data_IF_984567229429
#
_entry.id   IF_984567229429
#
_cell.length_a   1.000
_cell.length_b   1.000
_cell.length_c   1.000
_cell.angle_alpha   90.00
_cell.angle_beta   90.00
_cell.angle_gamma   90.00
#
_symmetry.space_group_name_H-M   'P 1'
#
loop_
_entity.id
_entity.type
_entity.pdbx_description
1 polymer ?
#
# COMPACT_ATOMS: atom_id res chain seq x y z
N UNK A 1 -78.67 10.12 7.01
CA UNK A 1 -78.66 8.72 7.75
C UNK A 1 -76.86 8.66 8.21
N UNK A 2 -77.04 8.34 9.53
CA UNK A 2 -75.40 7.99 9.96
C UNK A 2 -75.55 6.27 10.41
N UNK A 3 -74.65 5.83 10.89
CA UNK A 3 -73.24 5.92 11.92
C UNK A 3 -71.91 5.84 11.59
N UNK A 4 -70.82 6.94 12.52
CA UNK A 4 -70.03 6.81 13.46
C UNK A 4 -69.55 5.27 14.31
N UNK A 5 -68.28 5.79 13.96
CA UNK A 5 -67.58 4.65 14.96
C UNK A 5 -66.15 5.01 15.66
N UNK A 6 -65.88 6.13 16.39
CA UNK A 6 -65.41 7.01 17.57
C UNK A 6 -64.05 6.12 17.74
N UNK A 7 -62.51 6.69 17.53
CA UNK A 7 -61.69 7.25 18.56
C UNK A 7 -60.77 6.45 19.12
N UNK A 8 -59.59 6.01 18.97
CA UNK A 8 -58.53 6.08 19.99
C UNK A 8 -57.16 5.94 19.25
N UNK A 9 -56.80 7.53 19.42
CA UNK A 9 -55.71 7.96 21.04
C UNK A 9 -54.48 7.06 21.01
N UNK A 10 -53.82 7.60 21.09
CA UNK A 10 -52.25 6.84 21.66
C UNK A 10 -51.12 7.78 21.00
N UNK A 11 -50.56 9.20 21.58
CA UNK A 11 -49.76 9.66 20.90
C UNK A 11 -48.91 9.45 22.14
N UNK A 12 -47.52 9.03 22.07
CA UNK A 12 -45.76 9.75 22.91
C UNK A 12 -44.90 9.66 21.90
N UNK A 13 -44.32 10.09 21.55
CA UNK A 13 -42.86 11.09 21.97
C UNK A 13 -42.01 10.08 22.90
N UNK A 14 -40.66 10.31 22.76
CA UNK A 14 -39.94 11.36 22.78
C UNK A 14 -38.44 10.76 22.52
N UNK A 15 -37.89 11.27 21.51
CA UNK A 15 -36.76 12.32 21.63
C UNK A 15 -35.45 11.15 22.45
N UNK A 16 -34.53 10.79 21.64
CA UNK A 16 -33.09 10.61 21.97
C UNK A 16 -32.33 10.44 21.08
N UNK A 17 -31.07 11.23 20.61
CA UNK A 17 -30.49 12.19 21.10
C UNK A 17 -29.13 12.70 20.14
N UNK A 18 -28.83 13.80 19.43
CA UNK A 18 -27.80 14.43 18.33
C UNK A 18 -27.04 14.60 19.44
N UNK A 19 -26.39 13.53 19.06
CA UNK A 19 -24.75 13.59 19.30
C UNK A 19 -23.66 14.47 19.12
N UNK A 20 -23.63 15.82 18.94
CA UNK A 20 -22.52 16.76 19.02
C UNK A 20 -21.27 16.36 20.19
N UNK A 21 -19.90 15.98 18.95
CA UNK A 21 -19.43 16.16 20.39
C UNK A 21 -17.93 16.81 19.05
N UNK A 22 -17.75 18.06 18.80
CA UNK A 22 -16.71 18.15 19.40
C UNK A 22 -15.44 18.57 19.13
N UNK A 23 -15.01 20.01 17.99
CA UNK A 23 -13.96 20.02 17.24
C UNK A 23 -12.57 20.03 18.33
N UNK A 24 -12.42 19.08 18.47
CA UNK A 24 -10.94 19.06 18.98
C UNK A 24 -9.27 18.39 17.96
N UNK A 25 -8.86 20.25 17.80
CA UNK A 25 -7.80 19.99 16.99
C UNK A 25 -6.50 19.38 17.67
N UNK A 26 -6.77 18.14 17.05
CA UNK A 26 -5.33 17.50 17.03
C UNK A 26 -3.96 18.21 16.48
N UNK A 27 -3.16 18.69 17.62
CA UNK A 27 -2.04 19.12 17.27
C UNK A 27 -0.96 17.90 17.28
N UNK A 28 -1.06 18.12 16.09
CA UNK A 28 -0.07 17.08 14.94
C UNK A 28 1.10 17.49 15.78
N UNK A 29 1.43 16.51 16.56
CA UNK A 29 3.12 16.10 17.03
C UNK A 29 4.00 15.45 16.36
N UNK A 30 4.64 16.19 15.93
CA UNK A 30 5.94 15.69 14.57
C UNK A 30 6.80 14.89 15.37
N UNK A 31 6.39 13.63 15.21
CA UNK A 31 7.08 12.37 15.56
C UNK A 31 7.93 12.90 14.44
N UNK A 32 9.33 12.94 14.96
CA UNK A 32 10.82 12.58 14.41
C UNK A 32 10.56 10.68 13.71
N UNK A 33 10.12 10.93 12.52
CA UNK A 33 10.43 9.43 12.07
C UNK A 33 12.05 9.20 11.60
N UNK A 34 12.56 8.56 13.17
CA UNK A 34 13.46 7.76 13.25
C UNK A 34 13.75 6.28 12.49
N UNK A 35 13.95 6.44 11.06
CA UNK A 35 13.85 5.32 10.50
C UNK A 35 15.01 4.43 10.75
N UNK A 36 14.61 3.74 11.96
CA UNK A 36 15.11 2.52 12.85
C UNK A 36 15.06 1.34 11.71
N UNK A 37 15.12 1.30 11.09
CA UNK A 37 16.02 0.16 9.96
C UNK A 37 16.57 -1.01 10.68
N UNK A 38 16.13 -1.58 11.62
CA UNK A 38 16.47 -2.68 12.93
C UNK A 38 16.79 -3.76 11.76
N UNK A 39 18.28 -4.11 11.08
CA UNK A 39 18.84 -5.18 10.40
C UNK A 39 19.96 -5.34 11.70
N UNK A 40 20.09 -6.63 12.48
CA UNK A 40 20.61 -7.40 13.40
C UNK A 40 21.64 -7.75 12.34
N UNK A 41 22.30 -7.22 11.61
CA UNK A 41 23.49 -7.92 11.02
C UNK A 41 24.42 -6.60 10.92
N UNK A 42 25.97 -6.37 12.16
CA UNK A 42 26.73 -5.43 12.11
C UNK A 42 27.11 -4.41 10.93
N UNK A 43 27.45 -5.55 9.92
CA UNK A 43 28.01 -5.10 8.60
C UNK A 43 27.20 -4.71 7.39
N UNK A 44 26.95 -3.41 7.57
CA UNK A 44 25.88 -2.51 6.63
C UNK A 44 26.93 -2.29 5.78
N UNK A 45 26.80 -2.29 4.14
CA UNK A 45 27.30 -1.62 2.89
C UNK A 45 27.06 -0.67 2.85
N UNK A 46 28.59 0.70 2.70
CA UNK A 46 28.81 1.75 2.30
C UNK A 46 27.40 2.18 1.39
N UNK A 47 26.60 3.52 1.88
CA UNK A 47 25.72 3.80 0.87
C UNK A 47 26.28 4.95 -0.10
N UNK A 48 25.49 4.31 -1.20
CA UNK A 48 26.30 5.63 -2.44
C UNK A 48 26.02 6.98 -2.20
N UNK A 49 26.88 8.00 -2.20
CA UNK A 49 26.69 9.47 -2.03
C UNK A 49 25.87 10.09 -3.15
N UNK A 50 25.44 11.68 -2.60
CA UNK A 50 24.02 12.06 -3.55
C UNK A 50 25.15 12.45 -4.71
N UNK A 51 24.18 12.86 -5.54
CA UNK A 51 24.62 13.90 -6.76
C UNK A 51 24.59 14.95 -6.61
N UNK A 52 25.24 15.67 -7.00
CA UNK A 52 24.60 17.20 -6.65
C UNK A 52 23.72 17.90 -6.66
N UNK A 53 22.96 17.74 -7.40
CA UNK A 53 20.95 17.86 -7.36
C UNK A 53 21.12 17.35 -5.90
N UNK A 54 20.91 16.21 -5.53
CA UNK A 54 20.54 15.71 -4.63
C UNK A 54 20.94 16.40 -3.14
N UNK A 55 21.92 16.46 -3.17
CA UNK A 55 23.16 17.83 -2.23
C UNK A 55 22.12 18.97 -1.85
N UNK A 56 22.11 19.51 -3.37
CA UNK A 56 21.62 20.96 -3.17
C UNK A 56 19.89 20.18 -2.66
N UNK A 57 19.05 19.65 -3.35
CA UNK A 57 17.86 19.31 -2.96
C UNK A 57 18.38 19.23 -0.98
N UNK A 58 19.18 18.27 -0.89
CA UNK A 58 18.98 18.26 1.06
C UNK A 58 19.38 19.22 1.48
N UNK A 59 20.15 20.76 0.76
CA UNK A 59 20.18 21.47 1.38
C UNK A 59 19.06 22.49 1.64
N UNK A 60 18.28 22.38 0.60
CA UNK A 60 17.67 23.57 0.22
C UNK A 60 16.36 22.77 0.66
N UNK A 61 16.12 21.97 1.04
CA UNK A 61 14.50 21.14 1.74
C UNK A 61 13.96 21.76 2.75
N UNK A 62 14.88 22.53 3.94
CA UNK A 62 14.16 22.13 5.23
C UNK A 62 14.25 24.03 4.60
N UNK A 63 15.23 24.72 4.26
CA UNK A 63 14.31 26.17 3.61
C UNK A 63 13.54 26.63 3.36
N UNK A 64 13.27 25.72 2.10
CA UNK A 64 11.49 25.93 1.16
C UNK A 64 10.61 25.25 2.34
N UNK A 65 10.81 24.23 3.28
CA UNK A 65 9.98 23.73 4.18
C UNK A 65 9.26 24.75 5.02
N UNK A 66 10.22 25.59 5.95
CA UNK A 66 10.20 26.46 6.82
C UNK A 66 9.39 27.80 6.29
N UNK A 67 10.13 28.34 4.97
CA UNK A 67 9.02 29.24 4.06
C UNK A 67 7.59 28.66 3.66
N UNK A 68 7.02 27.79 3.66
CA UNK A 68 6.04 26.75 3.15
C UNK A 68 5.46 26.07 4.07
N UNK A 69 5.43 25.67 5.04
CA UNK A 69 4.97 25.11 6.35
C UNK A 69 3.50 23.93 5.60
N UNK A 70 2.58 25.32 4.98
CA UNK A 70 1.40 24.52 4.60
C UNK A 70 1.51 23.35 3.40
N UNK A 71 2.68 23.94 2.80
CA UNK A 71 3.23 22.89 1.54
C UNK A 71 3.25 21.94 1.33
N UNK A 72 2.96 20.83 0.51
CA UNK A 72 2.82 19.61 0.46
C UNK A 72 4.63 18.97 0.33
N UNK A 73 4.91 18.27 0.49
CA UNK A 73 6.27 17.61 0.42
C UNK A 73 6.80 17.83 -1.17
N UNK A 74 5.70 17.10 -2.06
CA UNK A 74 6.22 17.06 -3.35
C UNK A 74 6.38 18.18 -4.27
N UNK A 75 5.36 19.60 -3.74
CA UNK A 75 5.51 20.77 -4.40
C UNK A 75 6.46 21.71 -3.87
N UNK A 76 7.12 21.32 -2.55
CA UNK A 76 8.24 21.60 -2.20
C UNK A 76 9.94 20.88 -2.62
N UNK A 77 9.61 20.00 -3.14
CA UNK A 77 10.75 19.33 -4.30
C UNK A 77 10.46 20.27 -5.54
N UNK A 78 9.01 19.97 -6.02
CA UNK A 78 8.87 20.88 -7.51
C UNK A 78 10.01 22.30 -7.09
N UNK A 79 9.60 22.79 -6.64
CA UNK A 79 10.11 24.30 -6.20
C UNK A 79 11.92 24.41 -6.44
N UNK A 80 12.45 22.95 -5.62
CA UNK A 80 14.03 23.40 -5.62
C UNK A 80 14.32 22.87 -7.15
N UNK A 81 13.57 22.17 -7.52
CA UNK A 81 14.28 21.22 -8.91
C UNK A 81 14.01 22.52 -9.52
N UNK A 82 12.94 23.83 -9.48
CA UNK A 82 13.05 24.78 -10.85
C UNK A 82 13.89 25.93 -10.48
N UNK A 83 14.53 25.73 -8.97
CA UNK A 83 15.99 26.99 -8.22
C UNK A 83 16.79 25.89 -9.12
N UNK A 84 17.02 24.82 -9.06
CA UNK A 84 18.27 24.25 -9.69
C UNK A 84 18.20 24.46 -11.08
N UNK A 85 17.32 24.36 -11.93
CA UNK A 85 17.01 24.46 -13.38
C UNK A 85 17.71 25.96 -13.36
N UNK A 86 17.40 27.00 -12.30
CA UNK A 86 17.49 28.93 -12.82
C UNK A 86 19.12 28.58 -12.37
N UNK A 87 19.96 27.98 -11.64
CA UNK A 87 21.01 27.85 -11.04
C UNK A 87 21.73 28.24 -12.05
N UNK A 88 23.36 28.66 -12.13
CA UNK A 88 24.75 28.93 -13.21
C UNK A 88 25.17 27.67 -13.08
N UNK A 89 26.06 27.30 -14.08
CA UNK A 89 27.15 26.05 -14.18
C UNK A 89 28.09 26.03 -13.50
N UNK A 90 28.30 28.13 -12.97
CA UNK A 90 28.93 28.20 -11.99
C UNK A 90 28.63 27.69 -10.31
N UNK A 91 27.12 28.04 -10.45
CA UNK A 91 26.51 28.03 -8.86
C UNK A 91 26.17 26.34 -8.49
N UNK A 92 26.38 25.45 -9.69
CA UNK A 92 26.57 24.35 -9.63
C UNK A 92 27.51 23.69 -9.06
N UNK A 93 28.59 24.43 -9.84
CA UNK A 93 30.03 23.50 -9.98
C UNK A 93 30.44 22.96 -8.31
N UNK A 94 30.38 23.47 -7.21
CA UNK A 94 30.95 22.86 -6.03
C UNK A 94 29.82 21.96 -5.82
N UNK A 95 28.84 21.73 -5.88
CA UNK A 95 27.41 20.57 -5.51
C UNK A 95 28.62 19.51 -6.48
N UNK A 96 28.85 19.38 -7.83
CA UNK A 96 29.22 18.38 -8.80
C UNK A 96 30.64 17.97 -8.04
N UNK A 97 31.46 18.72 -7.42
CA UNK A 97 32.68 18.90 -7.75
C UNK A 97 32.48 17.68 -5.93
N UNK A 98 32.09 18.00 -5.07
CA UNK A 98 31.93 17.67 -4.05
C UNK A 98 30.80 16.35 -4.10
N UNK A 99 30.08 16.04 -4.79
CA UNK A 99 29.49 14.26 -5.51
C UNK A 99 30.67 13.60 -5.98
N UNK A 100 31.80 13.96 -6.87
CA UNK A 100 32.80 13.20 -7.64
C UNK A 100 34.02 13.24 -6.28
N UNK A 101 34.28 14.05 -5.44
CA UNK A 101 34.46 13.41 -4.11
C UNK A 101 34.41 12.61 -3.22
N UNK A 102 32.91 13.17 -3.42
CA UNK A 102 32.44 11.70 -2.47
C UNK A 102 32.51 10.00 -2.92
N UNK A 103 32.11 10.33 -4.72
CA UNK A 103 32.06 9.37 -5.24
C UNK A 103 33.55 8.64 -5.61
N UNK A 104 34.58 9.42 -4.91
CA UNK A 104 35.93 8.78 -5.09
C UNK A 104 36.12 7.94 -3.88
N UNK A 105 35.93 8.43 -2.60
CA UNK A 105 36.04 7.91 -1.19
C UNK A 105 34.67 7.03 -1.24
N UNK A 106 33.60 6.82 -1.56
CA UNK A 106 32.39 5.63 -1.51
C UNK A 106 33.28 4.44 -2.60
N UNK A 107 34.52 4.78 -3.31
CA UNK A 107 34.85 3.76 -3.99
C UNK A 107 35.69 3.10 -3.36
N UNK A 108 36.76 3.97 -2.37
CA UNK A 108 37.73 3.08 -1.59
C UNK A 108 36.97 2.55 -0.36
N UNK A 109 35.99 3.19 0.23
CA UNK A 109 35.07 2.78 1.54
C UNK A 109 34.93 1.52 1.12
N UNK A 110 33.63 0.73 -0.13
CA UNK A 110 33.43 -0.05 -1.16
C UNK A 110 34.23 -1.07 -0.75
N UNK A 111 35.75 -0.64 -1.63
CA UNK A 111 36.79 -2.05 -1.63
C UNK A 111 37.16 -2.19 -0.03
N UNK A 112 37.25 -1.56 0.65
CA UNK A 112 37.59 -1.71 1.91
C UNK A 112 36.82 -2.67 2.53
N UNK A 113 35.27 -2.52 2.60
CA UNK A 113 33.95 -3.34 3.00
C UNK A 113 34.29 -4.40 2.25
N UNK A 114 34.43 -4.63 0.58
CA UNK A 114 34.44 -5.59 0.19
C UNK A 114 35.72 -7.09 0.67
N UNK A 115 36.44 -6.14 0.72
CA UNK A 115 37.72 -7.05 1.23
C UNK A 115 37.88 -7.25 2.56
N UNK A 116 37.31 -6.91 3.52
CA UNK A 116 36.46 -7.21 4.56
C UNK A 116 35.34 -8.11 4.91
N UNK A 117 34.93 -8.68 3.99
CA UNK A 117 33.75 -9.65 3.61
C UNK A 117 34.03 -10.83 3.91
N UNK A 118 33.77 -11.94 4.82
CA UNK A 118 33.65 -13.60 4.60
C UNK A 118 32.98 -13.46 3.27
N UNK A 119 33.21 -15.20 2.50
CA UNK A 119 32.08 -15.66 1.58
C UNK A 119 30.96 -15.78 1.56
N UNK A 120 30.76 -16.40 3.70
CA UNK A 120 29.53 -16.54 3.78
C UNK A 120 28.63 -14.99 3.67
N UNK A 121 29.41 -14.10 4.48
CA UNK A 121 28.42 -12.83 4.40
C UNK A 121 28.09 -12.19 3.40
N UNK A 122 29.37 -12.47 2.16
CA UNK A 122 29.08 -11.67 0.73
C UNK A 122 28.22 -12.90 0.32
N UNK A 123 27.94 -13.81 0.19
CA UNK A 123 26.98 -14.62 -0.49
C UNK A 123 25.40 -14.24 0.56
N UNK A 124 25.05 -14.16 1.59
CA UNK A 124 24.16 -13.74 2.38
C UNK A 124 23.83 -12.20 1.90
N UNK A 125 24.46 -11.08 2.16
CA UNK A 125 23.88 -10.25 1.43
C UNK A 125 23.94 -9.96 -0.29
N UNK A 126 24.12 -11.39 -1.13
CA UNK A 126 23.70 -11.02 -2.36
C UNK A 126 22.08 -11.75 -2.18
N UNK A 127 22.15 -12.55 -1.61
CA UNK A 127 20.65 -13.13 -1.33
C UNK A 127 19.62 -12.50 -0.95
N UNK A 128 20.07 -11.47 -0.10
CA UNK A 128 18.77 -10.10 0.84
C UNK A 128 18.82 -8.99 -0.50
N UNK A 129 19.90 -8.96 -1.25
CA UNK A 129 19.42 -8.31 -2.40
C UNK A 129 18.46 -8.63 -3.47
N UNK A 130 18.51 -10.07 -3.51
CA UNK A 130 18.18 -10.90 -4.50
C UNK A 130 16.53 -10.90 -4.23
N UNK A 131 16.35 -11.41 -2.90
CA UNK A 131 15.02 -11.02 -2.06
C UNK A 131 14.24 -9.50 -2.67
N UNK A 132 14.97 -8.81 -1.77
CA UNK A 132 14.74 -7.17 -2.34
C UNK A 132 14.24 -6.66 -3.60
N UNK A 133 14.71 -7.57 -4.64
CA UNK A 133 14.73 -7.02 -5.78
C UNK A 133 12.82 -7.64 -6.16
N UNK A 134 13.26 -8.87 -5.85
CA UNK A 134 11.89 -9.76 -5.66
C UNK A 134 10.81 -9.41 -5.59
N UNK A 135 10.68 -8.83 -4.03
CA UNK A 135 9.65 -7.97 -3.49
C UNK A 135 9.30 -7.41 -4.13
N UNK A 136 10.46 -6.17 -4.31
CA UNK A 136 10.23 -4.36 -5.27
C UNK A 136 9.23 -5.30 -6.70
N UNK A 137 9.47 -6.31 -7.41
CA UNK A 137 8.68 -6.66 -8.40
C UNK A 137 7.71 -7.51 -8.18
N UNK A 138 7.36 -7.91 -7.45
CA UNK A 138 6.29 -8.47 -6.97
C UNK A 138 4.83 -7.38 -6.40
N UNK A 139 5.48 -6.33 -5.98
CA UNK A 139 4.87 -4.84 -5.59
C UNK A 139 4.45 -4.39 -6.41
N UNK A 140 5.42 -3.69 -7.48
CA UNK A 140 5.19 -3.35 -8.69
C UNK A 140 3.96 -3.87 -9.83
N UNK A 141 4.09 -5.02 -9.68
CA UNK A 141 3.19 -5.74 -10.59
C UNK A 141 2.03 -5.95 -10.06
N UNK A 142 1.98 -5.71 -8.80
CA UNK A 142 -0.05 -6.03 -7.83
C UNK A 142 -0.02 -4.81 -8.41
N UNK A 143 0.88 -3.73 -8.16
CA UNK A 143 0.37 -1.92 -7.95
C UNK A 143 -0.16 -1.64 -9.29
N UNK A 144 0.36 -2.12 -10.63
CA UNK A 144 0.12 -2.42 -11.97
C UNK A 144 -1.19 -2.96 -12.37
N UNK A 145 -0.93 -4.03 -11.71
CA UNK A 145 -3.00 -5.18 -11.90
C UNK A 145 -4.08 -4.33 -11.57
N UNK A 146 -3.79 -3.11 -9.84
CA UNK A 146 -4.67 -2.84 -9.46
C UNK A 146 -5.22 -1.48 -10.14
N UNK A 147 -4.36 -0.57 -11.17
CA UNK A 147 -4.02 0.29 -11.72
C UNK A 147 -5.31 0.05 -12.71
N UNK A 148 -4.75 -1.43 -13.42
CA UNK A 148 -5.11 -2.05 -14.50
C UNK A 148 -6.90 -2.32 -14.02
N UNK A 149 -7.38 -2.14 -13.27
CA UNK A 149 -8.85 -3.01 -12.23
C UNK A 149 -9.11 -4.12 -12.38
N UNK A 150 -7.63 -5.28 -12.05
CA UNK A 150 -7.88 -6.10 -12.14
C UNK A 150 -8.98 -6.87 -11.02
N UNK A 151 -10.28 -7.43 -11.74
CA UNK A 151 -10.86 -8.37 -10.56
C UNK A 151 -10.35 -8.95 -9.50
N UNK A 152 -11.36 -8.38 -8.13
CA UNK A 152 -10.56 -9.31 -6.48
C UNK A 152 -10.81 -10.69 -6.80
N UNK A 153 -10.04 -11.51 -6.55
CA UNK A 153 -10.76 -13.36 -6.14
C UNK A 153 -11.93 -12.99 -5.49
N UNK A 154 -12.59 -14.36 -5.72
CA UNK A 154 -13.87 -14.67 -5.38
C UNK A 154 -14.01 -14.97 -4.05
N UNK A 155 -14.77 -14.26 -2.90
CA UNK A 155 -15.09 -14.71 -1.42
C UNK A 155 -14.96 -15.77 -1.18
N UNK A 156 -14.36 -16.71 -0.51
CA UNK A 156 -14.61 -18.23 0.47
C UNK A 156 -15.88 -17.35 1.21
N UNK A 157 -16.46 -18.70 1.40
CA UNK A 157 -18.02 -18.14 2.46
C UNK A 157 -17.66 -17.37 4.08
N UNK A 158 -16.29 -18.37 4.29
CA UNK A 158 -15.68 -17.62 6.15
C UNK A 158 -15.11 -16.27 5.55
N UNK A 159 -15.00 -15.70 4.54
CA UNK A 159 -14.29 -14.22 4.33
C UNK A 159 -15.42 -13.55 4.24
N UNK A 160 -16.77 -14.01 3.90
CA UNK A 160 -18.10 -13.53 4.50
C UNK A 160 -18.52 -13.30 5.67
N UNK A 161 -18.70 -14.72 5.94
CA UNK A 161 -18.81 -14.27 7.73
C UNK A 161 -17.89 -13.89 8.43
N UNK A 162 -16.70 -13.52 7.98
CA UNK A 162 -16.08 -12.61 8.94
C UNK A 162 -16.07 -11.27 8.77
N UNK A 163 -16.47 -10.68 7.16
CA UNK A 163 -16.90 -9.40 7.00
C UNK A 163 -18.09 -8.86 7.69
N UNK A 164 -18.54 -9.82 7.68
CA UNK A 164 -19.69 -9.33 8.94
C UNK A 164 -19.85 -9.46 10.23
N UNK A 165 -19.26 -10.35 10.27
CA UNK A 165 -19.20 -10.47 11.65
C UNK A 165 -17.81 -9.94 12.81
N UNK A 166 -16.86 -9.04 11.74
CA UNK A 166 -15.76 -8.36 12.39
C UNK A 166 -15.54 -7.57 13.32
N UNK A 167 -16.78 -6.71 13.22
CA UNK A 167 -16.78 -5.48 13.81
C UNK A 167 -17.39 -5.80 15.15
N UNK A 168 -17.72 -7.02 15.80
CA UNK A 168 -18.70 -7.73 16.68
C UNK A 168 -17.63 -8.33 17.67
N UNK A 169 -16.48 -9.10 16.58
CA UNK A 169 -15.51 -9.39 17.21
C UNK A 169 -15.38 -9.45 18.39
N UNK A 170 -15.49 -10.65 19.14
CA UNK A 170 -14.58 -10.85 20.79
C UNK A 170 -12.95 -10.49 20.36
N UNK A 171 -12.26 -9.40 21.10
CA UNK A 171 -10.99 -9.15 21.24
C UNK A 171 -10.78 -7.56 21.09
N UNK A 172 -9.83 -7.09 21.78
CA UNK A 172 -9.14 -5.77 21.45
C UNK A 172 -8.15 -5.95 20.37
N UNK A 173 -7.23 -6.69 20.17
CA UNK A 173 -6.44 -6.91 18.98
C UNK A 173 -6.73 -7.35 17.68
N UNK A 174 -6.80 -7.21 16.22
CA UNK A 174 -6.50 -8.11 15.30
C UNK A 174 -6.83 -9.29 14.83
N UNK A 175 -5.64 -10.04 15.95
CA UNK A 175 -5.32 -10.92 15.85
C UNK A 175 -6.42 -12.12 16.89
N UNK A 176 -6.90 -11.38 18.04
CA UNK A 176 -7.70 -11.55 18.84
C UNK A 176 -9.35 -11.89 18.47
N UNK A 177 -9.32 -11.17 17.84
CA UNK A 177 -10.93 -11.26 16.86
C UNK A 177 -11.19 -12.08 15.70
N UNK A 178 -9.56 -12.33 15.17
CA UNK A 178 -9.45 -13.14 14.07
C UNK A 178 -9.76 -14.66 14.72
N UNK A 179 -9.14 -14.68 15.79
CA UNK A 179 -8.95 -16.05 16.54
C UNK A 179 -10.39 -16.59 17.24
N UNK A 180 -11.10 -15.29 17.89
CA UNK A 180 -12.69 -15.99 17.83
C UNK A 180 -13.72 -16.11 16.82
N UNK A 181 -13.37 -15.18 15.68
CA UNK A 181 -14.17 -15.49 14.64
C UNK A 181 -14.12 -17.05 14.04
N UNK A 182 -13.11 -17.47 13.98
CA UNK A 182 -12.30 -18.98 13.79
C UNK A 182 -13.36 -20.28 14.58
N UNK A 183 -13.22 -19.54 15.81
CA UNK A 183 -14.06 -21.03 16.64
C UNK A 183 -15.36 -20.94 16.62
N UNK A 184 -15.80 -19.83 16.45
CA UNK A 184 -17.23 -19.24 16.01
C UNK A 184 -17.72 -20.26 14.98
N UNK A 185 -17.33 -19.50 14.11
CA UNK A 185 -17.19 -20.19 12.78
C UNK A 185 -17.20 -21.52 12.34
N UNK A 186 -16.64 -22.43 13.49
CA UNK A 186 -15.63 -24.23 13.74
C UNK A 186 -17.19 -24.41 14.31
N UNK A 187 -17.65 -23.83 14.97
CA UNK A 187 -19.01 -24.09 16.13
C UNK A 187 -20.48 -24.15 15.43
N UNK A 188 -20.35 -23.34 14.20
CA UNK A 188 -21.73 -23.09 13.43
C UNK A 188 -22.37 -24.24 12.49
N UNK A 189 -23.45 -24.51 13.20
CA UNK A 189 -24.40 -25.77 12.52
C UNK A 189 -24.19 -25.75 10.77
N UNK A 190 -24.07 -26.55 10.37
CA UNK A 190 -24.00 -26.73 8.22
C UNK A 190 -24.86 -26.22 8.21
N UNK A 191 -26.37 -26.03 8.38
CA UNK A 191 -27.55 -25.41 7.82
C UNK A 191 -27.50 -23.67 7.83
N UNK A 192 -26.18 -22.94 9.04
CA UNK A 192 -26.41 -21.85 8.92
C UNK A 192 -24.97 -21.46 8.34
N UNK A 193 -24.19 -22.25 8.08
CA UNK A 193 -23.13 -22.37 7.05
C UNK A 193 -23.57 -22.06 5.59
N UNK A 194 -24.32 -22.99 5.21
CA UNK A 194 -25.21 -23.14 3.92
C UNK A 194 -25.81 -21.63 3.14
N UNK A 195 -26.17 -20.72 3.85
CA UNK A 195 -26.14 -19.51 3.62
C UNK A 195 -24.95 -18.69 3.07
N UNK A 196 -23.44 -18.48 4.04
CA UNK A 196 -21.90 -17.97 3.04
C UNK A 196 -21.94 -19.04 1.92
N UNK A 197 -22.03 -20.31 2.34
CA UNK A 197 -21.35 -21.30 0.81
C UNK A 197 -21.83 -20.43 -0.09
N UNK A 198 -23.57 -20.44 -0.23
CA UNK A 198 -24.29 -20.01 -0.94
C UNK A 198 -24.02 -18.76 -1.63
N UNK A 199 -23.66 -17.30 -0.94
CA UNK A 199 -23.47 -16.04 -1.05
C UNK A 199 -21.37 -15.95 -1.62
N UNK A 200 -20.93 -17.24 -1.26
CA UNK A 200 -19.66 -17.97 -1.66
C UNK A 200 -19.96 -18.29 -3.33
N UNK A 201 -20.73 -18.84 -3.26
CA UNK A 201 -20.94 -19.55 -5.10
C UNK A 201 -21.40 -17.90 -5.84
N UNK A 202 -21.98 -17.46 -5.56
CA UNK A 202 -22.82 -16.26 -5.85
C UNK A 202 -21.71 -15.35 -6.58
N UNK A 203 -20.67 -15.19 -5.51
CA UNK A 203 -19.09 -14.07 -5.32
C UNK A 203 -18.29 -14.86 -6.50
N UNK A 204 -18.51 -15.84 -6.98
CA UNK A 204 -17.67 -16.35 -8.25
C UNK A 204 -18.36 -16.73 -9.25
N UNK A 205 -19.56 -16.37 -9.21
CA UNK A 205 -20.25 -15.91 -10.89
C UNK A 205 -19.86 -14.96 -11.04
N UNK A 206 -19.91 -13.65 -9.70
CA UNK A 206 -19.44 -12.43 -10.09
C UNK A 206 -18.13 -12.27 -10.28
N UNK A 207 -17.13 -12.97 -9.73
CA UNK A 207 -15.90 -13.23 -10.42
C UNK A 207 -15.60 -13.26 -11.44
N UNK A 208 -16.62 -14.45 -12.36
CA UNK A 208 -16.27 -15.32 -13.22
C UNK A 208 -16.38 -13.81 -14.59
N UNK A 209 -18.03 -13.43 -14.28
CA UNK A 209 -18.23 -12.19 -14.85
C UNK A 209 -17.23 -11.10 -15.25
N UNK A 210 -16.38 -10.60 -14.41
CA UNK A 210 -15.80 -9.68 -14.50
C UNK A 210 -14.32 -9.86 -14.49
N UNK A 211 -14.05 -10.72 -14.31
CA UNK A 211 -12.74 -11.42 -15.31
C UNK A 211 -12.65 -11.59 -16.65
N UNK A 212 -13.82 -12.21 -17.41
CA UNK A 212 -14.11 -12.42 -18.53
C UNK A 212 -14.35 -11.25 -19.20
N UNK A 213 -14.78 -10.29 -18.93
CA UNK A 213 -14.46 -8.46 -19.28
C UNK A 213 -13.34 -7.84 -19.01
N UNK A 214 -12.96 -8.24 -18.16
CA UNK A 214 -11.45 -7.74 -17.59
C UNK A 214 -10.49 -8.35 -18.52
N UNK A 215 -10.68 -9.27 -19.28
CA UNK A 215 -9.17 -10.05 -19.84
C UNK A 215 -9.69 -9.86 -21.74
N UNK A 216 -11.01 -9.57 -21.79
CA UNK A 216 -11.40 -8.66 -23.21
C UNK A 216 -10.60 -8.20 -23.23
N UNK A 217 -10.87 -6.46 -22.57
CA UNK A 217 -10.61 -5.42 -22.18
C UNK A 217 -9.04 -5.57 -22.92
N UNK A 218 -8.06 -6.48 -22.07
CA UNK A 218 -6.89 -6.31 -21.68
C UNK A 218 -6.57 -7.05 -22.87
N UNK A 219 -7.30 -7.77 -23.66
CA UNK A 219 -6.68 -7.92 -25.29
C UNK A 219 -6.42 -6.66 -26.19
N UNK A 220 -8.12 -5.92 -25.83
CA UNK A 220 -8.32 -4.83 -26.76
C UNK A 220 -7.20 -3.34 -26.82
N UNK A 221 -6.70 -3.68 -25.82
CA UNK A 221 -5.62 -2.54 -25.25
C UNK A 221 -3.92 -3.30 -25.25
N UNK A 222 -4.21 -4.46 -26.03
CA UNK A 222 -2.48 -5.25 -26.32
C UNK A 222 -2.03 -5.79 -25.06
N UNK A 223 -2.67 -5.63 -24.05
CA UNK A 223 -1.67 -6.59 -22.61
C UNK A 223 -2.33 -7.81 -22.75
N UNK A 224 -2.41 -8.46 -24.20
CA UNK A 224 -2.48 -10.32 -23.66
C UNK A 224 -1.69 -10.62 -22.96
N UNK A 225 -0.78 -10.47 -22.84
CA UNK A 225 0.40 -10.96 -21.43
C UNK A 225 -0.31 -11.34 -20.19
N UNK A 226 -1.31 -10.40 -19.93
CA UNK A 226 -2.27 -10.22 -18.55
C UNK A 226 -3.27 -11.37 -18.83
N UNK A 227 -3.26 -12.09 -19.47
CA UNK A 227 -5.09 -12.84 -19.40
C UNK A 227 -4.46 -14.46 -18.89
N UNK A 228 -5.28 -15.13 -18.40
CA UNK A 228 -5.20 -16.74 -17.72
C UNK A 228 -4.83 -17.42 -19.42
N UNK A 229 -3.52 -18.35 -18.63
CA UNK A 229 -2.94 -19.49 -19.91
C UNK A 229 -3.93 -20.04 -20.63
N UNK A 230 -4.90 -20.59 -19.80
CA UNK A 230 -6.59 -21.17 -20.79
C UNK A 230 -6.53 -21.02 -22.11
N UNK A 231 -7.47 -19.22 -21.89
CA UNK A 231 -7.83 -18.21 -22.85
C UNK A 231 -6.47 -17.84 -23.92
N UNK A 232 -5.12 -18.08 -23.61
CA UNK A 232 -3.99 -17.53 -24.11
C UNK A 232 -3.97 -18.53 -25.22
N UNK A 233 -4.08 -19.75 -24.58
CA UNK A 233 -3.86 -20.93 -25.99
C UNK A 233 -5.27 -21.14 -27.11
N UNK A 234 -6.63 -20.61 -26.49
CA UNK A 234 -7.66 -20.33 -27.70
C UNK A 234 -7.87 -18.88 -28.23
N UNK A 235 -7.16 -17.86 -27.93
CA UNK A 235 -6.71 -16.91 -28.69
C UNK A 235 -5.98 -17.35 -30.11
N UNK A 236 -4.39 -18.15 -29.47
CA UNK A 236 -3.63 -18.28 -30.26
C UNK A 236 -3.92 -19.58 -31.50
N UNK A 237 -5.13 -19.90 -31.09
CA UNK A 237 -5.69 -20.94 -32.05
C UNK A 237 -6.62 -20.21 -34.08
N UNK A 238 -7.06 -19.15 -33.06
CA UNK A 238 -7.81 -18.60 -33.86
C UNK A 238 -7.37 -17.33 -34.91
N UNK A 239 -5.85 -16.69 -34.55
CA UNK A 239 -5.19 -16.34 -35.23
C UNK A 239 -4.10 -17.22 -36.32
#
# INVERSE_FOLDING_TARGET
MAPFSLISVGANLLVKSVGVLSSASIVRSTSVAVSKSLSTTSVQPPKKPLSGYMRFVKQQQPVVVRQYPDVSVVEVVRKIAQQWRMLTPEQKKPFDEASVAARKQYKVEMAKFQAQLTPAQSAALKEEKRQKIAKRKVIRKKRELTLLGKPKRPRIAFNIFMAEHFAEARGMTMQAKMKSLREDWKKMYPSQKQVYNQLAEDDKIRYENEMKSWEEHMIEIGRGDLIRYRKKKETAKKT
#
